data_IF_846932865854
#
_entry.id   IF_846932865854
#
_cell.length_a   1.000
_cell.length_b   1.000
_cell.length_c   1.000
_cell.angle_alpha   90.00
_cell.angle_beta   90.00
_cell.angle_gamma   90.00
#
_symmetry.space_group_name_H-M   'P 1'
#
loop_
_entity.id
_entity.type
_entity.pdbx_description
1 polymer ?
#
# COMPACT_ATOMS: atom_id res chain seq x y z
N UNK A 1 14.11 28.55 12.27
CA UNK A 1 13.61 27.39 11.20
C UNK A 1 14.60 25.79 10.77
N UNK A 2 15.75 26.14 11.12
CA UNK A 2 17.15 24.68 11.25
C UNK A 2 16.72 24.04 12.15
N UNK A 3 16.34 24.37 13.49
CA UNK A 3 15.79 23.47 14.43
C UNK A 3 14.99 23.15 14.49
N UNK A 4 14.22 23.05 13.43
CA UNK A 4 12.37 22.12 13.37
C UNK A 4 13.28 21.15 12.10
N UNK A 5 14.02 21.23 10.95
CA UNK A 5 14.38 20.56 10.10
C UNK A 5 15.19 19.20 11.11
N UNK A 6 16.35 20.35 12.10
CA UNK A 6 16.79 19.11 12.30
C UNK A 6 16.30 18.13 13.49
N UNK A 7 15.34 18.76 14.00
CA UNK A 7 14.51 17.82 14.52
C UNK A 7 13.46 16.76 13.85
N UNK A 8 12.83 17.22 12.75
CA UNK A 8 12.25 16.23 11.85
C UNK A 8 13.44 15.35 11.68
N UNK A 9 14.61 15.51 10.86
CA UNK A 9 15.59 14.78 10.81
C UNK A 9 15.51 13.10 11.78
N UNK A 10 15.95 13.66 13.36
CA UNK A 10 16.03 13.22 14.34
C UNK A 10 15.15 12.39 14.88
N UNK A 11 13.63 12.55 14.54
CA UNK A 11 12.27 12.13 14.53
C UNK A 11 12.55 10.48 13.14
N UNK A 12 12.93 11.19 12.24
CA UNK A 12 12.94 10.18 10.91
C UNK A 12 13.67 8.99 11.50
N UNK A 13 14.57 9.12 11.98
CA UNK A 13 15.86 8.79 11.94
C UNK A 13 15.22 7.15 13.27
N UNK A 14 14.54 8.52 14.26
CA UNK A 14 14.12 6.89 15.36
C UNK A 14 13.19 6.42 14.99
N UNK A 15 12.26 6.67 13.64
CA UNK A 15 11.22 5.83 13.41
C UNK A 15 11.93 4.63 12.46
N UNK A 16 12.84 5.11 11.55
CA UNK A 16 13.84 4.05 10.57
C UNK A 16 13.81 2.91 11.54
N UNK A 17 15.06 3.10 12.78
CA UNK A 17 15.43 2.30 13.76
C UNK A 17 14.62 1.84 14.36
N UNK A 18 12.95 2.19 14.92
CA UNK A 18 12.19 1.34 15.60
C UNK A 18 11.64 0.13 14.85
N UNK A 19 11.37 0.85 13.23
CA UNK A 19 10.53 0.24 12.30
C UNK A 19 11.57 -1.38 12.14
N UNK A 20 12.99 -1.10 12.25
CA UNK A 20 13.84 -2.20 11.70
C UNK A 20 13.93 -3.50 12.97
N UNK A 21 14.03 -2.62 14.14
CA UNK A 21 14.48 -3.48 15.44
C UNK A 21 12.69 -4.26 15.52
N UNK A 22 11.64 -3.13 15.42
CA UNK A 22 9.98 -4.47 15.19
C UNK A 22 10.30 -5.34 14.86
N UNK A 23 10.87 -5.44 13.24
CA UNK A 23 10.96 -6.24 12.33
C UNK A 23 11.52 -7.20 12.81
N UNK A 24 12.95 -7.13 13.24
CA UNK A 24 13.84 -8.18 13.72
C UNK A 24 13.19 -9.00 15.10
N UNK A 25 12.61 -8.48 15.76
CA UNK A 25 11.90 -9.73 17.17
C UNK A 25 11.22 -10.25 16.62
N UNK A 26 10.04 -9.94 15.33
CA UNK A 26 8.86 -10.78 15.35
C UNK A 26 9.55 -11.81 14.45
N UNK A 27 10.64 -12.46 14.26
CA UNK A 27 11.23 -13.79 13.59
C UNK A 27 12.30 -14.31 14.49
N UNK A 28 11.38 -14.64 15.68
CA UNK A 28 12.12 -15.24 17.16
C UNK A 28 12.49 -16.91 16.97
N UNK A 29 13.70 -17.18 16.27
CA UNK A 29 13.88 -18.84 15.91
C UNK A 29 15.68 -18.57 16.30
N UNK A 30 16.23 -17.29 16.34
CA UNK A 30 17.51 -17.41 16.41
C UNK A 30 18.26 -16.06 17.30
N UNK A 31 18.69 -16.70 18.34
CA UNK A 31 19.31 -14.89 19.28
C UNK A 31 20.45 -14.76 18.62
N UNK A 32 21.63 -14.86 17.27
CA UNK A 32 22.52 -14.30 16.49
C UNK A 32 21.49 -13.88 15.34
N UNK A 33 20.79 -13.63 15.12
CA UNK A 33 20.50 -12.38 13.85
C UNK A 33 19.74 -11.51 13.99
N UNK A 34 20.24 -10.82 15.17
CA UNK A 34 19.50 -9.55 15.71
C UNK A 34 20.25 -8.45 15.56
N UNK A 35 20.40 -8.25 13.89
CA UNK A 35 21.02 -6.69 13.95
C UNK A 35 20.57 -6.37 11.90
N UNK A 36 19.67 -5.26 11.50
CA UNK A 36 19.92 -5.12 10.35
C UNK A 36 21.20 -4.31 10.65
N UNK A 37 21.74 -4.63 9.05
CA UNK A 37 22.83 -3.83 8.46
C UNK A 37 23.16 -2.33 8.81
N UNK A 38 24.58 -1.85 9.06
CA UNK A 38 24.31 -0.30 8.76
C UNK A 38 24.17 0.22 7.28
N UNK A 39 23.89 -0.55 6.20
CA UNK A 39 23.78 -0.33 4.83
C UNK A 39 22.01 -0.06 4.60
N UNK A 40 21.22 -1.03 5.24
CA UNK A 40 20.13 -1.09 5.10
C UNK A 40 19.57 -0.02 5.96
N UNK A 41 19.89 0.35 7.03
CA UNK A 41 19.39 1.45 7.67
C UNK A 41 19.57 2.62 7.21
N UNK A 42 20.80 2.98 6.35
CA UNK A 42 21.46 4.17 6.13
C UNK A 42 20.52 4.55 4.46
N UNK A 43 20.06 2.96 3.48
CA UNK A 43 19.22 2.70 2.57
C UNK A 43 17.70 3.47 2.91
N UNK A 44 17.27 2.89 3.89
CA UNK A 44 16.09 3.49 4.73
C UNK A 44 15.80 4.75 5.01
N UNK A 45 16.80 5.28 5.33
CA UNK A 45 16.78 6.71 6.03
C UNK A 45 16.84 7.65 4.96
N UNK A 46 17.95 7.62 4.07
CA UNK A 46 18.02 8.25 2.56
C UNK A 46 16.89 8.03 1.92
N UNK A 47 15.97 7.25 1.52
CA UNK A 47 14.76 7.08 0.63
C UNK A 47 13.57 7.59 1.86
N UNK A 48 13.29 7.28 2.79
CA UNK A 48 12.88 8.37 3.95
C UNK A 48 12.41 9.88 3.67
N UNK A 49 13.96 10.43 3.73
CA UNK A 49 14.11 11.58 3.68
C UNK A 49 13.49 12.64 2.30
N UNK A 50 14.28 11.50 1.27
CA UNK A 50 14.25 11.59 -0.18
C UNK A 50 12.59 11.82 -0.28
N UNK A 51 11.23 10.67 0.20
CA UNK A 51 10.38 11.15 -0.33
C UNK A 51 9.95 12.20 1.05
N UNK A 52 9.83 12.31 1.77
CA UNK A 52 9.32 13.64 2.67
C UNK A 52 9.87 14.73 1.96
N UNK A 53 11.13 15.13 1.27
CA UNK A 53 11.84 16.20 0.96
C UNK A 53 11.05 16.66 -0.37
N UNK A 54 9.64 15.39 -0.72
CA UNK A 54 9.43 15.44 -2.46
C UNK A 54 7.61 15.90 -1.86
N UNK A 55 7.45 15.97 -0.41
CA UNK A 55 5.62 15.74 -0.47
C UNK A 55 5.59 16.84 0.18
N UNK A 56 6.34 18.04 0.11
CA UNK A 56 6.19 19.28 1.36
C UNK A 56 5.18 20.35 1.15
N UNK A 57 3.75 20.07 0.46
CA UNK A 57 2.36 20.48 0.30
C UNK A 57 1.55 19.05 0.37
N UNK A 58 0.73 19.22 1.32
CA UNK A 58 -0.52 18.62 1.57
C UNK A 58 -1.21 18.86 0.16
N UNK A 59 -1.38 18.12 -0.90
CA UNK A 59 -2.43 18.52 -1.62
C UNK A 59 -3.97 18.40 -1.96
N UNK A 60 -4.37 17.96 -0.02
CA UNK A 60 -5.74 17.69 0.17
C UNK A 60 -5.95 18.39 1.14
N UNK A 61 -7.26 19.52 1.37
CA UNK A 61 -7.69 20.03 2.32
C UNK A 61 -7.71 19.31 3.79
N UNK A 62 -7.14 20.16 4.74
CA UNK A 62 -7.25 19.01 5.77
C UNK A 62 -8.75 19.56 6.91
N UNK A 63 -9.93 18.82 6.48
CA UNK A 63 -11.10 18.58 7.29
C UNK A 63 -11.17 17.39 7.96
N UNK A 64 -11.35 17.40 9.00
CA UNK A 64 -10.52 16.68 9.98
C UNK A 64 -12.18 15.98 10.73
N UNK A 65 -13.55 16.65 10.26
CA UNK A 65 -14.79 16.09 10.43
C UNK A 65 -14.91 15.18 9.02
N UNK A 66 -14.81 16.03 7.84
CA UNK A 66 -14.95 14.96 6.89
C UNK A 66 -14.36 13.74 6.89
N UNK A 67 -13.14 13.77 7.18
CA UNK A 67 -12.07 12.32 7.58
C UNK A 67 -12.62 11.20 8.16
N UNK A 68 -12.93 11.97 9.90
CA UNK A 68 -14.04 11.48 10.71
C UNK A 68 -15.03 10.46 10.10
N UNK A 69 -16.32 11.52 9.30
CA UNK A 69 -17.42 10.61 8.74
C UNK A 69 -16.79 9.72 7.92
N UNK A 70 -15.86 9.87 6.94
CA UNK A 70 -15.78 8.71 5.93
C UNK A 70 -14.97 7.88 6.60
N UNK A 71 -14.66 7.68 7.85
CA UNK A 71 -14.03 6.37 8.39
C UNK A 71 -15.02 5.34 9.25
N UNK A 72 -16.12 6.34 9.71
CA UNK A 72 -17.11 5.98 10.17
C UNK A 72 -18.00 5.18 9.26
N UNK A 73 -18.47 6.01 8.28
CA UNK A 73 -19.07 5.45 6.87
C UNK A 73 -18.71 3.93 6.77
N UNK A 74 -17.26 3.98 6.24
CA UNK A 74 -16.47 2.90 6.04
C UNK A 74 -16.83 1.70 7.20
N UNK A 75 -16.50 2.13 8.09
CA UNK A 75 -16.95 0.82 9.21
C UNK A 75 -18.35 0.76 9.34
N UNK A 76 -19.57 1.57 9.16
CA UNK A 76 -20.63 1.03 9.08
C UNK A 76 -20.95 0.53 7.71
N UNK A 77 -20.55 0.32 6.54
CA UNK A 77 -20.82 0.14 5.53
C UNK A 77 -19.87 -1.94 5.55
N UNK A 78 -19.32 -2.09 6.32
CA UNK A 78 -17.93 -2.75 6.39
C UNK A 78 -18.99 -4.15 7.76
N UNK A 79 -20.27 -3.49 7.79
CA UNK A 79 -20.66 -4.01 8.51
C UNK A 79 -20.77 -4.16 10.26
N UNK A 80 -19.25 -3.38 11.04
CA UNK A 80 -19.16 -3.13 11.97
C UNK A 80 -19.24 -1.95 12.65
N UNK A 81 -20.83 -1.92 12.72
CA UNK A 81 -21.51 -1.07 13.66
C UNK A 81 -20.94 -0.81 14.84
N UNK A 82 -20.43 -1.68 15.36
CA UNK A 82 -20.06 -1.43 16.95
C UNK A 82 -19.12 -0.24 17.34
N UNK A 83 -17.99 -0.90 15.78
CA UNK A 83 -16.44 -0.49 16.07
C UNK A 83 -16.84 0.72 15.25
N UNK A 84 -17.72 1.01 14.65
CA UNK A 84 -17.91 2.91 14.29
C UNK A 84 -18.53 3.65 15.29
N UNK A 85 -19.40 3.15 15.95
CA UNK A 85 -19.81 3.71 17.46
C UNK A 85 -19.11 4.40 18.25
N UNK A 86 -17.13 3.46 18.76
CA UNK A 86 -17.29 3.15 19.58
C UNK A 86 -16.30 4.16 18.90
N UNK A 87 -15.51 4.05 16.98
CA UNK A 87 -14.68 4.77 16.82
C UNK A 87 -15.37 6.74 17.00
N UNK A 88 -16.80 6.75 16.91
CA UNK A 88 -17.08 8.11 17.03
C UNK A 88 -17.06 8.65 18.43
N UNK A 89 -17.43 7.94 19.33
CA UNK A 89 -16.52 8.05 20.88
C UNK A 89 -15.52 8.42 21.21
N UNK A 90 -14.38 7.64 20.80
CA UNK A 90 -12.99 8.07 20.50
C UNK A 90 -12.49 9.37 19.57
N UNK A 91 -13.14 9.72 18.73
CA UNK A 91 -13.03 11.12 17.72
C UNK A 91 -13.74 12.07 18.56
N UNK A 92 -15.15 12.03 19.32
CA UNK A 92 -15.48 13.08 19.77
C UNK A 92 -14.75 13.59 21.17
N UNK A 93 -13.91 12.31 22.25
CA UNK A 93 -13.05 12.64 22.89
C UNK A 93 -11.76 13.10 22.19
N UNK A 94 -11.02 12.69 21.43
CA UNK A 94 -10.00 13.20 20.84
C UNK A 94 -10.47 14.69 20.28
N UNK A 95 -11.45 14.88 19.57
CA UNK A 95 -11.82 16.41 19.27
C UNK A 95 -12.02 17.44 20.36
N UNK A 96 -12.47 17.23 21.25
CA UNK A 96 -12.34 17.76 22.92
C UNK A 96 -11.42 17.93 23.54
N UNK A 97 -10.65 17.49 23.11
CA UNK A 97 -8.94 17.24 23.94
C UNK A 97 -7.82 18.56 23.43
N UNK A 98 -8.30 19.94 23.91
CA UNK A 98 -7.45 20.52 23.70
C UNK A 98 -6.78 21.21 24.72
N UNK A 99 -6.06 20.42 26.00
CA UNK A 99 -5.31 21.12 26.40
C UNK A 99 -3.79 20.52 26.31
N UNK A 100 -2.67 21.05 26.87
CA UNK A 100 -1.47 20.93 26.91
C UNK A 100 -1.29 19.38 26.43
N UNK A 101 -0.24 19.21 25.29
CA UNK A 101 -0.40 18.19 24.80
C UNK A 101 -1.34 17.29 23.77
N UNK A 102 -2.05 18.49 23.38
CA UNK A 102 -3.21 18.39 22.62
C UNK A 102 -2.50 18.14 20.86
N UNK A 103 -3.19 17.35 20.17
CA UNK A 103 -2.50 17.67 18.48
C UNK A 103 -3.20 18.04 17.65
N UNK A 104 -2.46 19.67 17.30
CA UNK A 104 -2.81 20.40 16.26
C UNK A 104 -3.05 19.95 14.89
N UNK A 105 -2.59 19.59 14.23
CA UNK A 105 -3.05 18.89 13.23
C UNK A 105 -3.92 16.99 13.09
N UNK A 106 -4.92 17.68 13.57
CA UNK A 106 -6.07 16.13 14.08
C UNK A 106 -5.96 15.30 12.94
N UNK A 107 -6.41 16.39 11.00
CA UNK A 107 -6.37 15.20 10.10
C UNK A 107 -5.59 14.61 10.04
N UNK A 108 -4.15 14.92 9.95
CA UNK A 108 -3.38 14.30 9.34
C UNK A 108 -2.92 13.03 10.44
N UNK A 109 -3.19 12.55 11.34
CA UNK A 109 -3.52 11.39 12.48
C UNK A 109 -4.77 10.74 11.92
N UNK A 110 -5.59 10.82 11.66
CA UNK A 110 -6.86 10.50 11.28
C UNK A 110 -6.26 9.68 9.78
N UNK A 111 -5.69 10.34 8.79
CA UNK A 111 -5.59 10.39 7.43
C UNK A 111 -4.57 8.92 7.68
N UNK A 112 -3.32 9.33 8.60
CA UNK A 112 -2.43 8.21 8.57
C UNK A 112 -3.33 6.72 9.35
N UNK A 113 -3.51 7.00 10.34
CA UNK A 113 -4.34 5.83 10.93
C UNK A 113 -5.34 5.07 9.44
N UNK A 114 -6.00 5.88 9.22
CA UNK A 114 -6.75 5.16 7.82
C UNK A 114 -5.84 4.52 6.35
N UNK A 115 -5.01 5.01 5.99
CA UNK A 115 -3.47 4.84 4.81
C UNK A 115 -3.25 3.31 5.95
N UNK A 116 -2.60 3.12 7.13
CA UNK A 116 -1.96 1.98 7.30
C UNK A 116 -3.28 1.02 7.48
N UNK A 117 -4.20 1.33 8.23
CA UNK A 117 -5.18 0.30 8.26
C UNK A 117 -5.75 0.00 6.66
N UNK A 118 -5.86 0.82 5.61
CA UNK A 118 -5.89 -0.09 4.56
C UNK A 118 -4.84 -0.44 4.28
N UNK A 119 -3.29 -0.41 3.95
CA UNK A 119 -2.18 -1.12 3.64
C UNK A 119 -2.83 -2.70 4.20
N UNK A 120 -2.53 -2.87 5.28
CA UNK A 120 -2.63 -4.07 6.03
C UNK A 120 -3.49 -5.22 5.55
N UNK A 121 -4.93 -4.57 5.25
CA UNK A 121 -5.77 -4.97 4.31
C UNK A 121 -5.51 -5.49 2.78
N UNK A 122 -4.84 -4.37 2.35
CA UNK A 122 -4.05 -5.20 1.08
C UNK A 122 -3.80 -6.23 0.92
N UNK A 123 -2.43 -6.34 2.21
CA UNK A 123 -1.20 -6.95 2.22
C UNK A 123 -1.88 -8.19 2.88
N UNK A 124 -3.21 -8.27 3.71
CA UNK A 124 -4.02 -10.01 3.78
C UNK A 124 -4.08 -10.20 2.87
N UNK A 125 -4.81 -9.41 1.85
CA UNK A 125 -5.45 -9.93 0.33
C UNK A 125 -4.32 -10.29 -0.07
N UNK A 126 -2.86 -9.81 -0.34
CA UNK A 126 -1.92 -10.46 -1.44
C UNK A 126 -1.39 -11.53 -0.87
N UNK A 127 -1.17 -11.95 0.91
CA UNK A 127 -0.99 -13.23 1.48
C UNK A 127 -1.83 -14.07 0.99
N UNK A 128 -3.08 -13.66 1.30
CA UNK A 128 -4.12 -14.68 0.91
C UNK A 128 -3.97 -15.18 -0.25
N UNK A 129 -3.75 -14.64 -1.82
CA UNK A 129 -3.86 -14.73 -2.86
C UNK A 129 -2.14 -15.76 -3.59
N UNK A 130 -1.43 -15.17 -2.61
CA UNK A 130 0.13 -16.09 -2.69
C UNK A 130 -0.41 -17.50 -2.64
N UNK A 131 -0.83 -17.79 -1.55
CA UNK A 131 -0.76 -19.17 -0.78
C UNK A 131 -2.22 -19.91 -2.26
N UNK A 132 -2.66 -19.40 -3.16
CA UNK A 132 -3.51 -20.02 -3.88
C UNK A 132 -2.81 -20.14 -5.20
N UNK A 133 -1.37 -19.73 -5.33
CA UNK A 133 -0.67 -19.80 -7.13
C UNK A 133 0.46 -21.25 -7.03
N UNK A 134 0.12 -22.02 -5.54
CA UNK A 134 1.09 -23.34 -5.76
C UNK A 134 1.19 -23.98 -7.29
N UNK A 135 0.95 -23.69 -8.42
CA UNK A 135 0.78 -23.94 -9.62
C UNK A 135 2.03 -23.86 -10.43
N UNK A 136 3.37 -23.37 -10.23
CA UNK A 136 4.59 -23.54 -10.78
C UNK A 136 5.44 -24.54 -9.97
N UNK A 137 5.06 -25.81 -9.93
CA UNK A 137 6.06 -27.32 -9.34
C UNK A 137 5.35 -27.91 -10.80
N UNK A 138 5.56 -27.87 -12.24
CA UNK A 138 5.41 -28.51 -13.39
C UNK A 138 5.69 -27.80 -14.44
N UNK A 139 7.63 -27.11 -14.40
CA UNK A 139 8.04 -27.10 -15.34
C UNK A 139 9.40 -28.09 -15.30
N UNK A 140 10.04 -28.95 -14.48
CA UNK A 140 11.12 -29.74 -14.50
C UNK A 140 10.58 -31.01 -14.90
N UNK A 141 9.17 -31.42 -14.69
CA UNK A 141 9.69 -32.66 -15.78
C UNK A 141 9.17 -32.55 -17.19
N UNK A 142 10.19 -32.44 -18.00
CA UNK A 142 10.29 -32.99 -19.48
C UNK A 142 9.21 -32.91 -20.34
N UNK A 143 8.50 -32.68 -21.06
CA UNK A 143 7.60 -32.82 -22.15
C UNK A 143 7.79 -31.97 -23.19
N UNK A 144 8.87 -32.75 -23.99
CA UNK A 144 9.16 -31.76 -25.10
C UNK A 144 7.57 -31.81 -26.30
N UNK A 145 6.69 -30.77 -26.72
CA UNK A 145 5.73 -31.35 -27.41
C UNK A 145 6.50 -31.66 -29.19
N UNK A 146 6.06 -32.62 -29.52
CA UNK A 146 6.70 -33.26 -30.91
C UNK A 146 5.78 -32.89 -32.04
N UNK A 147 6.41 -32.15 -33.05
CA UNK A 147 5.79 -32.21 -34.06
C UNK A 147 4.59 -33.32 -34.87
N UNK A 148 3.56 -32.67 -35.28
CA UNK A 148 2.93 -33.30 -36.30
C UNK A 148 2.86 -32.38 -37.23
N UNK A 149 3.38 -32.93 -38.22
CA UNK A 149 3.56 -32.50 -39.99
C UNK A 149 2.17 -33.41 -40.27
N UNK A 150 1.59 -32.82 -41.09
CA UNK A 150 0.22 -33.32 -41.49
C UNK A 150 -0.31 -32.21 -43.24
N UNK A 151 0.08 -32.44 -43.99
CA UNK A 151 0.30 -32.22 -45.15
C UNK A 151 -1.02 -32.93 -46.39
N UNK A 152 -1.87 -32.35 -46.39
CA UNK A 152 -2.80 -32.56 -48.01
C UNK A 152 -4.09 -31.45 -48.11
N UNK A 153 -3.94 -31.54 -49.38
CA UNK A 153 -4.41 -30.22 -50.34
C UNK A 153 -6.06 -30.40 -50.57
N UNK A 154 -6.71 -29.60 -51.03
CA UNK A 154 -7.94 -29.18 -51.66
C UNK A 154 -8.72 -27.92 -51.18
N UNK A 155 -8.48 -27.22 -53.10
CA UNK A 155 -9.29 -25.83 -53.00
C UNK A 155 -10.61 -25.81 -52.56
N UNK A 156 -10.99 -24.34 -52.49
CA UNK A 156 -12.28 -23.64 -52.29
C UNK A 156 -12.11 -21.86 -52.12
N UNK A 157 -12.60 -21.96 -53.68
CA UNK A 157 -12.43 -20.14 -53.63
C UNK A 157 -13.47 -19.63 -53.11
N UNK A 158 -12.97 -17.85 -52.92
CA UNK A 158 -13.64 -17.21 -52.49
C UNK A 158 -14.07 -16.17 -51.30
N UNK A 159 -13.76 -14.99 -51.49
CA UNK A 159 -14.20 -13.96 -50.50
C UNK A 159 -13.35 -12.59 -50.31
N UNK A 160 -13.33 -11.22 -51.30
CA UNK A 160 -13.05 -10.41 -50.71
C UNK A 160 -13.92 -9.77 -49.21
N UNK A 161 -13.06 -9.00 -48.40
CA UNK A 161 -13.67 -8.57 -47.48
C UNK A 161 -12.99 -7.88 -46.46
N UNK A 162 -12.78 -6.40 -47.01
CA UNK A 162 -12.45 -5.28 -46.84
C UNK A 162 -13.25 -4.69 -45.57
N UNK A 163 -13.15 -5.02 -44.24
CA UNK A 163 -14.00 -3.66 -43.54
C UNK A 163 -12.85 -3.15 -42.25
N UNK A 164 -12.90 -2.11 -42.79
CA UNK A 164 -12.42 -0.46 -42.16
C UNK A 164 -11.57 -0.76 -40.82
N UNK A 165 -10.68 0.21 -41.02
CA UNK A 165 -10.15 1.32 -40.24
C UNK A 165 -11.51 1.91 -39.31
N UNK A 166 -11.47 2.33 -38.07
CA UNK A 166 -11.98 3.47 -37.51
C UNK A 166 -11.95 3.35 -36.02
N UNK A 167 -11.40 4.25 -35.43
CA UNK A 167 -11.63 4.61 -34.03
C UNK A 167 -10.86 3.81 -32.99
N UNK A 168 -10.07 4.40 -32.97
CA UNK A 168 -9.21 5.06 -31.31
C UNK A 168 -10.12 5.64 -30.62
N UNK A 169 -10.40 5.41 -29.74
CA UNK A 169 -10.06 6.62 -28.33
C UNK A 169 -9.12 6.63 -27.87
N UNK A 170 -8.28 7.88 -27.65
CA UNK A 170 -7.01 7.84 -26.86
C UNK A 170 -7.92 8.18 -25.68
N UNK A 171 -8.20 7.76 -24.54
CA UNK A 171 -8.51 8.98 -23.15
C UNK A 171 -7.45 8.61 -22.25
N UNK A 172 -6.95 10.05 -22.72
CA UNK A 172 -5.73 10.44 -21.99
C UNK A 172 -6.72 10.79 -20.36
N UNK A 173 -6.46 10.91 -19.19
CA UNK A 173 -7.52 11.32 -18.31
C UNK A 173 -6.12 11.21 -16.81
N UNK A 174 -5.12 12.18 -17.12
CA UNK A 174 -4.39 12.70 -15.53
C UNK A 174 -3.82 12.13 -14.51
#
# INVERSE_FOLDING_TARGET
MEDDDQRLVDLVKELVHRLLCTSSQSNSQNPNASSFTPQEYNQALKYSLRILSSLMTPSIAADDSAMAESIKRRLATAGKSSEALTFADLYAKFSHKNGPGSVKNKWAVLYLLKTISEDRKVRKNQFSNRISNGFLDSALAGGLPTLFEGDELSGGSGGLGIRVLEGLPMVLLI
#
